data_IF_425861100565
#
_entry.id   IF_425861100565
#
_cell.length_a   1.000
_cell.length_b   1.000
_cell.length_c   1.000
_cell.angle_alpha   90.00
_cell.angle_beta   90.00
_cell.angle_gamma   90.00
#
_symmetry.space_group_name_H-M   'P 1'
#
loop_
_entity.id
_entity.type
_entity.pdbx_description
1 polymer ?
#
# COMPACT_ATOMS: atom_id res chain seq x y z
N UNK A 1 -18.39 -30.18 -2.91
CA UNK A 1 -17.46 -29.09 -2.76
C UNK A 1 -18.20 -27.64 -3.60
N UNK A 2 -18.04 -26.74 -2.59
CA UNK A 2 -18.13 -25.41 -2.78
C UNK A 2 -16.74 -24.91 -3.64
N UNK A 3 -16.17 -24.52 -5.01
CA UNK A 3 -15.28 -23.66 -5.58
C UNK A 3 -15.31 -22.57 -4.45
N UNK A 4 -14.70 -22.62 -3.83
CA UNK A 4 -14.41 -20.84 -3.20
C UNK A 4 -13.75 -19.98 -4.68
N UNK A 5 -14.04 -19.29 -4.46
CA UNK A 5 -14.16 -17.89 -5.50
C UNK A 5 -12.88 -17.17 -4.74
N UNK A 6 -11.81 -17.49 -5.76
CA UNK A 6 -10.96 -16.02 -5.19
C UNK A 6 -11.23 -15.04 -4.91
N UNK A 7 -11.38 -14.35 -3.76
CA UNK A 7 -11.33 -13.10 -3.81
C UNK A 7 -9.80 -11.76 -3.97
N UNK A 8 -10.18 -12.24 -5.44
CA UNK A 8 -8.59 -11.12 -6.13
C UNK A 8 -9.19 -11.03 -7.89
N UNK A 9 -8.98 -9.71 -7.94
CA UNK A 9 -9.43 -9.02 -9.25
C UNK A 9 -8.06 -9.50 -10.40
N UNK A 10 -7.39 -10.47 -10.89
CA UNK A 10 -6.37 -10.42 -11.72
C UNK A 10 -6.01 -9.36 -13.14
N UNK A 11 -6.77 -8.72 -12.91
CA UNK A 11 -6.51 -6.86 -14.13
C UNK A 11 -6.45 -6.45 -13.43
N UNK A 12 -6.56 -6.12 -11.94
CA UNK A 12 -6.32 -4.95 -11.09
C UNK A 12 -5.21 -4.90 -10.63
N UNK A 13 -4.60 -6.68 -10.34
CA UNK A 13 -3.32 -6.78 -10.07
C UNK A 13 -2.41 -6.21 -11.29
N UNK A 14 -2.41 -6.99 -12.22
CA UNK A 14 -1.76 -6.48 -13.72
C UNK A 14 -1.53 -4.86 -13.85
N UNK A 15 -2.48 -4.25 -13.44
CA UNK A 15 -2.53 -2.59 -13.60
C UNK A 15 -1.15 -2.28 -12.46
N UNK A 16 -1.46 -2.65 -11.23
CA UNK A 16 -0.32 -2.53 -10.40
C UNK A 16 0.95 -3.01 -10.72
N UNK A 17 1.04 -4.52 -11.51
CA UNK A 17 2.62 -4.47 -11.91
C UNK A 17 3.07 -3.52 -13.01
N UNK A 18 2.53 -3.46 -13.88
CA UNK A 18 2.79 -2.66 -14.93
C UNK A 18 3.45 -1.54 -14.62
N UNK A 19 3.08 -1.05 -13.54
CA UNK A 19 3.22 0.35 -13.05
C UNK A 19 4.47 0.42 -11.95
N UNK A 20 4.71 -1.17 -11.18
CA UNK A 20 5.16 -1.07 -10.39
C UNK A 20 6.94 -0.98 -10.30
N UNK A 21 7.52 -0.69 -11.27
CA UNK A 21 9.18 -0.22 -11.32
C UNK A 21 9.01 1.60 -10.77
N UNK A 22 8.09 2.09 -11.09
CA UNK A 22 7.84 3.31 -10.61
C UNK A 22 7.35 4.04 -9.34
N UNK A 23 7.17 2.91 -8.70
CA UNK A 23 6.51 2.99 -7.48
C UNK A 23 7.27 4.01 -6.58
N UNK A 24 8.50 4.26 -6.11
CA UNK A 24 8.86 5.21 -5.87
C UNK A 24 9.61 6.48 -6.68
N UNK A 25 8.96 6.71 -7.89
CA UNK A 25 9.02 8.14 -8.64
C UNK A 25 8.11 8.92 -7.88
N UNK A 26 8.82 10.14 -7.01
CA UNK A 26 8.55 11.00 -6.39
C UNK A 26 7.78 12.08 -6.88
N UNK A 27 7.98 12.30 -8.96
CA UNK A 27 7.19 12.75 -10.05
C UNK A 27 6.44 11.97 -10.24
N UNK A 28 6.07 11.15 -10.44
CA UNK A 28 5.73 9.65 -11.33
C UNK A 28 4.25 9.69 -10.59
N UNK A 29 3.33 8.29 -11.23
CA UNK A 29 2.25 7.89 -11.20
C UNK A 29 1.28 8.18 -9.51
N UNK A 30 2.45 7.37 -8.94
CA UNK A 30 2.36 7.33 -7.56
C UNK A 30 2.50 8.49 -6.33
N UNK A 31 2.98 9.77 -6.98
CA UNK A 31 3.44 10.88 -6.05
C UNK A 31 2.28 11.70 -5.31
N UNK A 32 0.84 11.27 -5.45
CA UNK A 32 0.17 11.36 -4.58
C UNK A 32 0.35 10.85 -3.00
N UNK A 33 0.76 9.37 -3.60
CA UNK A 33 0.86 8.45 -2.19
C UNK A 33 2.11 8.86 -1.70
N UNK A 34 3.06 9.56 -1.80
CA UNK A 34 4.29 9.46 -1.29
C UNK A 34 3.64 11.14 -0.91
N UNK A 35 3.25 12.16 -1.05
CA UNK A 35 2.73 13.41 -0.91
C UNK A 35 1.67 13.34 0.98
N UNK A 36 0.73 12.06 0.61
CA UNK A 36 0.06 11.84 1.96
C UNK A 36 0.48 10.94 2.48
N UNK A 37 1.94 10.52 2.35
CA UNK A 37 2.43 9.53 3.45
C UNK A 37 2.94 10.23 5.23
N UNK A 38 3.43 11.26 4.93
CA UNK A 38 3.78 11.94 5.97
C UNK A 38 2.40 11.98 6.75
N UNK A 39 0.96 12.49 6.60
CA UNK A 39 0.06 13.31 7.16
C UNK A 39 -0.79 11.71 7.36
N UNK A 40 -1.13 10.47 6.80
CA UNK A 40 -1.42 9.30 7.08
C UNK A 40 -0.73 8.69 8.15
N UNK A 41 0.48 8.69 8.32
CA UNK A 41 1.51 7.65 9.20
C UNK A 41 1.44 8.44 10.57
N UNK A 42 1.40 9.47 10.71
CA UNK A 42 1.11 10.71 11.42
C UNK A 42 -0.07 10.56 12.19
N UNK A 43 -1.58 10.38 11.57
CA UNK A 43 -2.78 9.85 11.87
C UNK A 43 -2.84 8.61 12.30
N UNK A 44 -2.03 7.67 11.46
CA UNK A 44 -1.99 6.17 12.04
C UNK A 44 -1.75 5.84 13.45
N UNK A 45 -0.25 6.90 13.78
CA UNK A 45 0.16 6.56 15.29
C UNK A 45 -0.14 7.43 16.04
N UNK A 46 -0.75 8.61 16.00
CA UNK A 46 -1.83 9.56 17.12
C UNK A 46 -2.93 8.38 17.62
N UNK A 47 -3.77 7.58 16.75
CA UNK A 47 -4.72 6.81 16.81
C UNK A 47 -4.19 5.22 17.47
N UNK A 48 -2.91 5.00 17.21
CA UNK A 48 -2.57 3.55 17.57
C UNK A 48 -1.11 3.68 17.37
N UNK A 49 -0.71 4.13 18.55
CA UNK A 49 1.43 4.51 18.82
C UNK A 49 2.18 2.85 18.06
N UNK A 50 2.99 3.25 17.19
CA UNK A 50 3.03 2.68 16.21
C UNK A 50 4.56 1.38 16.91
N UNK A 51 5.23 1.97 17.39
CA UNK A 51 6.57 1.73 18.79
C UNK A 51 6.23 0.51 19.23
N UNK A 52 7.10 0.10 18.76
CA UNK A 52 7.17 -1.63 19.40
C UNK A 52 5.75 -2.42 18.97
N UNK A 53 5.25 -2.18 18.29
CA UNK A 53 4.23 -3.38 17.86
C UNK A 53 4.64 -3.70 16.61
N UNK A 54 3.56 -5.15 16.17
CA UNK A 54 3.88 -5.70 15.12
C UNK A 54 2.55 -5.25 14.22
N UNK A 55 3.33 -4.63 12.87
CA UNK A 55 1.93 -4.23 12.09
C UNK A 55 2.08 -4.81 11.09
N UNK A 56 0.64 -4.78 10.48
CA UNK A 56 0.51 -5.49 8.55
C UNK A 56 -0.02 -4.39 8.00
N UNK A 57 0.35 -4.28 6.88
CA UNK A 57 -0.24 -3.44 6.12
C UNK A 57 -0.60 -4.24 4.25
N UNK A 58 -1.95 -4.54 4.62
CA UNK A 58 -2.51 -5.20 3.94
C UNK A 58 -2.76 -4.56 2.07
N UNK A 59 -2.30 -5.20 0.89
CA UNK A 59 -2.02 -4.20 -0.13
C UNK A 59 -1.11 -3.10 -0.29
N UNK A 60 0.48 -3.29 0.69
CA UNK A 60 1.93 -2.50 0.53
C UNK A 60 2.23 -2.46 -0.81
N UNK A 61 1.86 -3.19 -1.86
CA UNK A 61 1.90 -2.86 -3.19
C UNK A 61 3.65 -2.33 -2.88
N UNK A 62 4.52 -1.24 -3.25
CA UNK A 62 5.75 -1.24 -3.52
C UNK A 62 6.19 -0.18 -1.63
N UNK A 63 5.31 -0.68 -1.03
CA UNK A 63 5.88 -0.36 0.42
C UNK A 63 5.72 0.84 1.10
N UNK A 64 5.26 2.42 0.66
CA UNK A 64 5.20 3.66 0.70
C UNK A 64 5.12 4.04 2.41
N UNK A 65 4.07 3.35 2.49
CA UNK A 65 3.71 3.07 4.19
C UNK A 65 4.36 2.36 5.20
N UNK A 66 4.70 1.40 4.58
CA UNK A 66 5.45 0.29 5.48
C UNK A 66 7.30 0.52 5.47
N UNK A 67 7.62 0.99 5.02
CA UNK A 67 9.36 1.58 5.19
C UNK A 67 9.27 1.97 6.63
#
# INVERSE_FOLDING_TARGET
>A
MSKTRANVDPSEIRKFEELASRWWDRQGEFKPLHDINPLRLNFINTASPLSGKRVLDVGCGGGILCE
#
